data_IF_127461904498
#
_entry.id   IF_127461904498
#
_cell.length_a   1.000
_cell.length_b   1.000
_cell.length_c   1.000
_cell.angle_alpha   90.00
_cell.angle_beta   90.00
_cell.angle_gamma   90.00
#
_symmetry.space_group_name_H-M   'P 1'
#
loop_
_entity.id
_entity.type
_entity.pdbx_description
1 polymer ?
#
# COMPACT_ATOMS: atom_id res chain seq x y z
N UNK A 1 -40.76 21.28 27.49
CA UNK A 1 -40.63 22.52 27.06
C UNK A 1 -39.30 22.05 26.23
N UNK A 2 -39.52 21.84 24.93
CA UNK A 2 -37.93 21.28 23.90
C UNK A 2 -37.76 22.27 23.44
N UNK A 3 -36.46 23.20 23.74
CA UNK A 3 -36.40 24.47 23.01
C UNK A 3 -36.23 24.60 21.67
N UNK A 4 -36.85 25.71 21.58
CA UNK A 4 -37.08 25.85 19.66
C UNK A 4 -35.74 26.00 18.87
N UNK A 5 -34.89 25.99 19.87
CA UNK A 5 -33.28 26.28 19.46
C UNK A 5 -32.68 25.37 18.73
N UNK A 6 -32.83 23.88 19.20
CA UNK A 6 -32.21 22.74 18.94
C UNK A 6 -32.61 22.52 17.50
N UNK A 7 -34.17 22.86 17.50
CA UNK A 7 -34.95 22.55 15.33
C UNK A 7 -33.51 23.38 14.54
N UNK A 8 -33.47 24.26 15.02
CA UNK A 8 -33.46 25.47 14.12
C UNK A 8 -31.25 25.02 13.55
N UNK A 9 -31.15 24.52 14.31
CA UNK A 9 -29.08 24.55 14.52
C UNK A 9 -29.35 23.00 13.82
N UNK A 10 -30.32 21.79 13.75
CA UNK A 10 -29.70 20.76 13.24
C UNK A 10 -29.98 20.46 11.80
N UNK A 11 -30.64 21.09 10.72
CA UNK A 11 -30.57 21.32 9.55
C UNK A 11 -29.69 21.54 8.87
N UNK A 12 -28.64 22.90 9.33
CA UNK A 12 -27.54 23.70 9.15
C UNK A 12 -26.47 22.65 9.52
N UNK A 13 -26.26 21.62 10.65
CA UNK A 13 -25.12 21.09 10.93
C UNK A 13 -25.06 19.87 10.09
N UNK A 14 -26.40 18.99 9.42
CA UNK A 14 -26.12 18.17 8.52
C UNK A 14 -25.99 18.60 7.11
N UNK A 15 -26.09 19.76 6.94
CA UNK A 15 -26.09 20.24 5.32
C UNK A 15 -24.63 20.09 5.30
N UNK A 16 -24.06 20.57 6.13
CA UNK A 16 -22.32 21.32 6.35
C UNK A 16 -21.36 19.99 6.32
N UNK A 17 -22.37 18.52 7.26
CA UNK A 17 -21.69 17.44 7.22
C UNK A 17 -21.67 16.97 6.59
N UNK A 18 -22.87 16.78 5.41
CA UNK A 18 -23.04 16.20 3.84
C UNK A 18 -21.89 16.68 2.85
N UNK A 19 -22.18 18.69 2.93
CA UNK A 19 -21.02 18.90 2.08
C UNK A 19 -19.12 18.20 2.42
N UNK A 20 -19.21 18.36 3.10
CA UNK A 20 -17.89 17.27 3.84
C UNK A 20 -17.62 16.18 3.83
N UNK A 21 -18.94 15.97 3.94
CA UNK A 21 -18.41 14.04 3.68
C UNK A 21 -18.94 13.70 2.21
N UNK A 22 -19.65 14.28 1.38
CA UNK A 22 -18.98 14.48 -0.16
C UNK A 22 -17.89 14.90 -0.64
N UNK A 23 -17.72 15.99 0.09
CA UNK A 23 -16.12 16.60 -0.66
C UNK A 23 -14.65 15.33 -0.42
N UNK A 24 -15.16 14.73 0.80
CA UNK A 24 -13.69 13.82 0.64
C UNK A 24 -14.31 12.68 0.27
N UNK A 25 -15.40 11.89 -0.09
CA UNK A 25 -16.02 11.02 -1.03
C UNK A 25 -15.35 11.17 -2.43
N UNK A 26 -15.20 12.60 -2.79
CA UNK A 26 -14.91 12.45 -4.25
C UNK A 26 -13.14 12.97 -4.07
N UNK A 27 -12.67 13.24 -3.15
CA UNK A 27 -11.49 13.33 -2.92
C UNK A 27 -10.78 12.28 -3.39
N UNK A 28 -11.59 10.89 -2.12
CA UNK A 28 -10.98 9.36 -2.12
C UNK A 28 -11.22 8.99 -3.79
N UNK A 29 -12.32 8.98 -4.28
CA UNK A 29 -12.17 8.43 -5.69
C UNK A 29 -11.48 8.89 -6.78
N UNK A 30 -10.88 10.50 -6.16
CA UNK A 30 -9.87 10.84 -7.50
C UNK A 30 -8.35 10.12 -7.22
N UNK A 31 -7.90 10.19 -5.74
CA UNK A 31 -7.12 9.39 -5.20
C UNK A 31 -6.63 8.22 -5.66
N UNK A 32 -8.06 7.00 -5.28
CA UNK A 32 -8.26 5.67 -6.10
C UNK A 32 -7.68 5.60 -7.87
N UNK A 33 -8.45 6.80 -8.15
CA UNK A 33 -7.99 7.03 -9.69
C UNK A 33 -6.89 7.29 -10.05
N UNK A 34 -6.41 8.18 -9.36
CA UNK A 34 -4.42 8.19 -9.39
C UNK A 34 -3.79 7.08 -9.15
N UNK A 35 -4.31 6.30 -8.39
CA UNK A 35 -3.48 4.51 -8.24
C UNK A 35 -3.52 4.21 -8.84
N UNK A 36 -4.93 4.00 -9.70
CA UNK A 36 -5.17 3.16 -10.91
C UNK A 36 -4.04 3.14 -12.21
N UNK A 37 -4.16 4.48 -12.22
CA UNK A 37 -3.50 5.45 -13.14
C UNK A 37 -1.51 4.91 -12.98
N UNK A 38 -1.77 5.18 -12.24
CA UNK A 38 0.06 4.98 -11.28
C UNK A 38 0.41 3.25 -11.61
N UNK A 39 -0.71 2.48 -10.79
CA UNK A 39 -0.57 0.94 -11.29
C UNK A 39 -0.29 0.66 -13.11
N UNK A 40 -1.04 1.23 -13.66
CA UNK A 40 -1.23 0.73 -14.91
C UNK A 40 -0.23 1.52 -15.62
N UNK A 41 0.67 2.58 -15.58
CA UNK A 41 1.53 3.09 -16.14
C UNK A 41 3.10 2.36 -15.29
N UNK A 42 3.13 2.19 -14.20
CA UNK A 42 4.01 0.95 -13.87
C UNK A 42 4.10 -0.56 -14.28
N UNK A 43 3.34 -0.70 -14.84
CA UNK A 43 3.01 -1.88 -15.73
C UNK A 43 3.44 -1.75 -17.44
N UNK A 44 2.86 -0.73 -17.64
CA UNK A 44 3.02 -0.43 -19.10
C UNK A 44 4.79 0.27 -19.36
N UNK A 45 5.45 0.54 -18.13
CA UNK A 45 6.81 0.65 -18.20
C UNK A 45 7.65 -0.18 -18.09
N UNK A 46 7.16 -1.06 -17.42
CA UNK A 46 8.20 -2.77 -17.06
C UNK A 46 7.49 -3.35 -18.34
N UNK A 47 6.70 -3.48 -19.33
CA UNK A 47 6.78 -3.72 -20.47
C UNK A 47 7.71 -3.59 -21.61
N UNK A 48 7.88 -1.32 -21.06
CA UNK A 48 8.29 -1.28 -22.56
C UNK A 48 9.72 -1.35 -22.74
N UNK A 49 10.43 -1.98 -24.34
CA UNK A 49 11.46 -1.50 -24.69
C UNK A 49 12.43 -0.52 -24.65
N UNK A 50 11.87 0.72 -24.05
CA UNK A 50 12.03 1.74 -24.05
C UNK A 50 13.49 1.69 -23.12
N UNK A 51 13.50 0.54 -22.04
CA UNK A 51 14.66 0.33 -21.46
C UNK A 51 15.95 -0.22 -21.35
N UNK A 52 16.12 -0.18 -22.74
CA UNK A 52 17.08 -0.91 -23.60
C UNK A 52 18.18 0.51 -23.71
N UNK A 53 17.60 1.30 -24.11
CA UNK A 53 18.47 2.67 -24.61
C UNK A 53 19.01 3.26 -23.93
N UNK A 54 18.27 3.33 -22.68
CA UNK A 54 18.13 4.72 -21.42
C UNK A 54 19.75 4.45 -21.07
N UNK A 55 20.34 5.52 -20.39
CA UNK A 55 21.60 5.22 -19.81
C UNK A 55 21.57 5.29 -18.18
N UNK A 56 22.70 4.44 -18.17
CA UNK A 56 22.99 3.31 -16.22
C UNK A 56 21.82 4.45 -15.51
N UNK A 57 22.77 5.91 -14.98
CA UNK A 57 22.45 6.53 -14.35
C UNK A 57 20.52 6.99 -14.47
N UNK A 58 19.52 7.33 -15.79
CA UNK A 58 18.55 7.53 -15.92
C UNK A 58 18.05 6.18 -15.17
N UNK A 59 18.35 4.71 -15.66
CA UNK A 59 17.74 3.86 -15.14
C UNK A 59 17.49 3.32 -13.61
N UNK A 60 19.03 3.88 -12.67
CA UNK A 60 18.96 3.76 -11.50
C UNK A 60 17.69 4.59 -10.97
N UNK A 61 17.77 6.07 -11.07
CA UNK A 61 16.93 7.29 -10.94
C UNK A 61 15.05 6.69 -11.11
N UNK A 62 15.00 5.81 -12.34
CA UNK A 62 13.71 5.57 -12.27
C UNK A 62 13.83 4.08 -11.42
N UNK A 63 14.42 2.88 -11.29
CA UNK A 63 14.24 2.12 -10.35
C UNK A 63 13.57 2.44 -9.00
N UNK A 64 14.56 2.98 -8.70
CA UNK A 64 14.41 4.28 -7.12
C UNK A 64 13.42 4.77 -7.11
N UNK A 65 12.45 5.57 -8.54
CA UNK A 65 11.44 5.91 -7.98
C UNK A 65 10.31 4.84 -8.54
N UNK A 66 10.51 3.93 -8.89
CA UNK A 66 9.45 3.03 -8.84
C UNK A 66 9.25 2.33 -7.39
N UNK A 67 10.51 1.88 -6.98
CA UNK A 67 10.68 0.96 -5.65
C UNK A 67 9.90 1.61 -4.40
N UNK A 68 10.23 3.36 -4.84
CA UNK A 68 9.81 4.23 -3.61
C UNK A 68 7.69 4.27 -3.90
N UNK A 69 7.64 4.45 -5.40
CA UNK A 69 5.53 4.19 -5.65
C UNK A 69 5.60 2.57 -5.03
N UNK A 70 5.92 1.67 -5.35
CA UNK A 70 5.63 0.58 -5.10
C UNK A 70 5.35 0.47 -3.29
N UNK A 71 6.25 1.31 -2.63
CA UNK A 71 5.95 1.26 -1.39
C UNK A 71 4.68 2.31 -0.78
N UNK A 72 4.83 3.23 -1.78
CA UNK A 72 3.83 4.55 -1.38
C UNK A 72 2.13 3.90 -1.56
N UNK A 73 2.25 3.20 -2.89
CA UNK A 73 0.91 3.17 -3.56
C UNK A 73 -0.30 2.42 -3.17
N UNK A 74 0.33 1.30 -2.23
CA UNK A 74 -0.43 0.41 -1.38
C UNK A 74 -0.72 1.11 -0.08
N UNK A 75 -0.03 1.76 0.29
CA UNK A 75 0.19 2.53 1.65
C UNK A 75 -1.20 3.32 1.20
N UNK A 76 -1.11 4.45 0.70
CA UNK A 76 -2.28 5.47 0.18
C UNK A 76 -3.20 5.15 -0.08
N UNK A 77 -3.75 3.95 -1.11
CA UNK A 77 -4.64 2.81 -1.68
C UNK A 77 -5.48 2.50 -0.09
N UNK A 78 -4.31 1.72 0.82
CA UNK A 78 -5.37 0.87 1.87
C UNK A 78 -5.71 2.16 2.65
N UNK A 79 -5.43 3.44 2.95
CA UNK A 79 -5.56 4.97 3.61
C UNK A 79 -6.89 5.17 2.81
N UNK A 80 -7.11 5.64 1.26
CA UNK A 80 -8.29 5.89 0.83
C UNK A 80 -9.38 5.20 0.58
N UNK A 81 -8.92 3.64 0.80
CA UNK A 81 -10.72 2.47 0.94
C UNK A 81 -10.56 2.88 2.27
N UNK A 82 -10.07 2.75 3.23
CA UNK A 82 -10.39 2.99 5.02
C UNK A 82 -11.95 4.15 4.94
N UNK A 83 -11.50 5.31 4.08
CA UNK A 83 -11.77 6.67 4.39
C UNK A 83 -12.78 6.29 3.62
N UNK A 84 -12.77 5.75 2.65
CA UNK A 84 -13.75 5.63 1.85
C UNK A 84 -15.05 4.85 2.40
N UNK A 85 -14.90 3.72 2.87
CA UNK A 85 -15.39 3.03 3.55
C UNK A 85 -16.37 3.44 5.20
N UNK A 86 -15.24 4.66 5.77
CA UNK A 86 -16.05 4.89 7.14
C UNK A 86 -16.50 6.05 6.34
N UNK A 87 -16.96 6.72 5.15
CA UNK A 87 -17.55 7.68 4.60
C UNK A 87 -18.71 7.38 4.13
N UNK A 88 -18.92 6.10 3.97
CA UNK A 88 -19.62 5.40 3.22
C UNK A 88 -20.88 4.43 4.57
N UNK A 89 -20.29 4.32 5.38
CA UNK A 89 -20.98 3.98 6.46
C UNK A 89 -21.53 4.63 7.39
N UNK A 90 -21.24 6.37 7.45
CA UNK A 90 -21.53 7.47 8.21
C UNK A 90 -22.91 7.69 7.03
N UNK A 91 -22.28 7.96 5.61
CA UNK A 91 -24.05 8.01 4.61
C UNK A 91 -24.99 6.98 4.82
N UNK A 92 -24.74 5.57 4.77
CA UNK A 92 -25.92 5.04 5.50
C UNK A 92 -26.49 4.98 6.93
N UNK A 93 -25.53 5.40 7.53
CA UNK A 93 -26.15 5.48 9.27
C UNK A 93 -27.34 6.52 9.28
N UNK A 94 -27.30 7.57 8.52
CA UNK A 94 -27.98 8.61 8.56
C UNK A 94 -29.23 8.30 8.05
N UNK A 95 -29.23 7.18 6.82
CA UNK A 95 -30.02 6.66 5.75
C UNK A 95 -31.10 5.86 6.29
N UNK A 96 -30.29 4.69 7.28
CA UNK A 96 -31.29 3.57 7.85
C UNK A 96 -31.84 3.51 9.41
N UNK A 97 -32.82 3.65 9.25
CA UNK A 97 -34.10 4.08 10.70
C UNK A 97 -33.42 3.01 11.71
N UNK A 98 -32.82 1.12 11.51
CA UNK A 98 -32.48 1.13 12.51
C UNK A 98 -31.00 1.73 13.21
N UNK A 99 -30.31 2.03 12.02
CA UNK A 99 -28.70 2.42 12.27
C UNK A 99 -28.85 4.27 12.97
N UNK A 100 -29.82 4.65 12.24
CA UNK A 100 -29.67 5.80 12.77
C UNK A 100 -29.19 7.13 14.51
N UNK A 101 -29.62 5.59 15.66
CA UNK A 101 -28.99 5.89 17.14
C UNK A 101 -28.16 5.23 17.13
N UNK A 102 -27.52 5.09 16.42
CA UNK A 102 -25.84 4.20 16.75
C UNK A 102 -24.73 5.89 16.68
N UNK A 103 -23.93 6.42 17.62
CA UNK A 103 -23.08 7.00 17.65
C UNK A 103 -22.20 7.01 16.48
N UNK A 104 -22.01 7.92 15.63
CA UNK A 104 -21.12 8.02 14.31
C UNK A 104 -19.47 7.72 14.91
N UNK A 105 -19.23 7.43 16.13
CA UNK A 105 -17.66 7.13 16.33
C UNK A 105 -17.49 5.60 15.94
N UNK A 106 -18.53 4.90 16.18
CA UNK A 106 -18.69 3.48 15.74
C UNK A 106 -18.25 3.21 14.51
N UNK A 107 -18.05 3.72 13.74
CA UNK A 107 -17.92 3.56 12.08
C UNK A 107 -16.88 4.19 11.51
N UNK A 108 -16.07 5.21 12.83
CA UNK A 108 -14.42 5.42 12.41
C UNK A 108 -13.38 4.55 12.46
N UNK A 109 -13.12 3.81 11.48
CA UNK A 109 -12.51 2.69 11.37
C UNK A 109 -10.59 3.53 11.27
N UNK A 110 -10.49 4.35 10.73
CA UNK A 110 -9.69 5.05 10.92
C UNK A 110 -8.36 4.93 12.36
N UNK A 111 -8.93 4.82 13.12
CA UNK A 111 -7.44 4.64 14.65
C UNK A 111 -7.21 3.18 14.38
N UNK A 112 -8.06 2.16 14.07
CA UNK A 112 -7.33 0.76 13.63
C UNK A 112 -6.82 1.00 12.40
N UNK A 113 -6.96 1.57 11.04
CA UNK A 113 -5.63 1.76 9.96
C UNK A 113 -4.52 2.52 10.70
N UNK A 114 -4.51 3.64 11.52
CA UNK A 114 -2.99 3.82 12.62
C UNK A 114 -2.48 2.98 12.94
N UNK A 115 -3.02 1.92 13.79
CA UNK A 115 -2.22 1.01 14.60
C UNK A 115 -2.10 0.03 13.70
N UNK A 116 -2.59 -0.74 12.83
CA UNK A 116 -2.09 -1.44 11.40
C UNK A 116 -1.38 -1.28 10.48
N UNK A 117 -1.20 -0.12 10.05
CA UNK A 117 0.38 0.86 9.42
C UNK A 117 1.50 0.34 9.99
N UNK A 118 1.57 0.69 10.82
CA UNK A 118 3.28 0.23 12.08
C UNK A 118 3.39 -1.31 11.92
N UNK A 119 2.25 -1.98 11.94
CA UNK A 119 2.50 -3.89 12.45
C UNK A 119 2.64 -3.86 10.91
N UNK A 120 2.02 -3.63 9.49
CA UNK A 120 2.06 -3.79 8.26
C UNK A 120 3.45 -3.68 7.71
N UNK A 121 4.21 -2.19 7.82
CA UNK A 121 5.57 -1.78 7.48
C UNK A 121 6.76 -2.79 8.80
N UNK A 122 6.46 -3.04 9.77
CA UNK A 122 7.29 -4.00 10.50
C UNK A 122 7.40 -5.37 10.16
N UNK A 123 5.85 -5.98 9.87
CA UNK A 123 5.94 -7.28 9.13
C UNK A 123 7.12 -7.97 7.90
N UNK A 124 6.34 -6.29 6.49
CA UNK A 124 7.23 -5.88 5.51
C UNK A 124 8.68 -6.40 6.06
N UNK A 125 8.79 -5.63 6.79
CA UNK A 125 10.55 -5.42 7.03
C UNK A 125 10.93 -7.04 7.44
N UNK A 126 10.35 -7.47 8.58
CA UNK A 126 10.62 -9.20 9.04
C UNK A 126 10.77 -9.84 7.91
N UNK A 127 9.55 -9.90 6.79
CA UNK A 127 9.98 -10.95 5.70
C UNK A 127 10.82 -10.91 4.57
N UNK A 128 11.21 -9.54 4.55
CA UNK A 128 12.36 -8.98 3.84
C UNK A 128 13.41 -9.54 4.05
N UNK A 129 13.47 -9.55 5.76
CA UNK A 129 15.10 -10.00 6.01
C UNK A 129 14.73 -11.36 5.83
N UNK A 130 13.85 -12.08 6.29
CA UNK A 130 14.16 -13.42 6.10
C UNK A 130 14.54 -14.10 5.30
N UNK A 131 14.18 -13.21 3.79
CA UNK A 131 14.48 -13.70 2.27
C UNK A 131 15.94 -13.66 2.05
N UNK A 132 16.03 -12.62 2.94
CA UNK A 132 18.03 -12.08 2.26
C UNK A 132 18.57 -13.16 3.22
N UNK A 133 18.28 -13.30 3.96
CA UNK A 133 19.22 -14.86 5.39
C UNK A 133 18.50 -15.89 4.59
N UNK A 134 17.35 -15.96 4.11
CA UNK A 134 17.80 -17.36 3.02
C UNK A 134 18.38 -17.43 2.15
N UNK A 135 18.31 -15.97 1.28
CA UNK A 135 18.88 -16.44 -0.09
C UNK A 135 20.99 -16.42 0.33
N UNK A 136 20.93 -15.55 1.38
CA UNK A 136 22.57 -15.87 2.02
C UNK A 136 22.92 -17.36 2.01
N UNK A 137 21.77 -17.82 3.33
CA UNK A 137 22.03 -19.08 3.73
C UNK A 137 22.41 -20.39 2.40
N UNK A 138 21.47 -20.29 1.65
CA UNK A 138 21.80 -21.11 -0.01
C UNK A 138 22.72 -20.55 -0.71
N UNK A 139 22.97 -19.08 -1.10
CA UNK A 139 24.48 -19.19 -1.68
C UNK A 139 25.59 -19.34 -0.86
N UNK A 140 25.50 -19.28 0.42
CA UNK A 140 26.75 -20.19 1.13
C UNK A 140 26.97 -21.90 1.05
N UNK A 141 25.42 -22.42 1.11
CA UNK A 141 25.50 -23.90 0.95
C UNK A 141 26.41 -24.25 -0.77
N UNK A 142 25.82 -23.16 -1.81
CA UNK A 142 26.74 -23.87 -2.91
C UNK A 142 27.88 -23.25 -3.11
N UNK A 143 27.72 -22.39 -2.81
CA UNK A 143 29.69 -21.63 -2.31
C UNK A 143 30.27 -22.39 -2.03
N UNK A 144 29.99 -23.50 -0.70
CA UNK A 144 31.07 -24.53 -0.13
C UNK A 144 30.81 -25.80 -1.04
N UNK A 145 30.01 -26.05 -1.97
CA UNK A 145 29.92 -27.27 -2.56
C UNK A 145 30.77 -27.19 -3.66
N UNK A 146 30.63 -25.99 -4.34
CA UNK A 146 31.41 -25.56 -5.42
C UNK A 146 33.04 -25.66 -5.29
N UNK A 147 33.03 -24.82 -4.21
CA UNK A 147 34.73 -24.99 -3.42
C UNK A 147 35.04 -26.17 -3.89
N UNK A 148 34.81 -27.18 -3.09
CA UNK A 148 35.05 -28.60 -2.83
C UNK A 148 34.82 -29.07 -3.84
N UNK A 149 33.85 -29.16 -5.12
CA UNK A 149 33.99 -29.63 -5.96
C UNK A 149 35.15 -29.25 -7.14
N UNK A 150 35.26 -27.35 -6.92
CA UNK A 150 36.63 -27.40 -7.84
C UNK A 150 37.49 -27.98 -7.40
N UNK A 151 38.19 -28.26 -5.85
CA UNK A 151 39.08 -28.74 -5.42
C UNK A 151 39.43 -30.00 -5.99
N UNK A 152 38.23 -31.02 -5.89
CA UNK A 152 38.08 -32.08 -6.54
C UNK A 152 38.53 -32.31 -7.82
N UNK A 153 38.10 -31.09 -8.75
CA UNK A 153 38.66 -30.97 -10.28
C UNK A 153 40.21 -31.10 -10.51
N UNK A 154 40.17 -30.00 -9.36
CA UNK A 154 42.05 -29.47 -9.39
C UNK A 154 43.18 -31.22 -8.53
N UNK A 155 42.97 -31.78 -7.78
CA UNK A 155 43.48 -32.93 -7.27
C UNK A 155 43.16 -34.08 -7.51
N UNK A 156 41.97 -34.83 -8.78
CA UNK A 156 41.47 -35.76 -9.39
C UNK A 156 41.89 -35.22 -10.92
N UNK A 157 42.61 -34.62 -11.07
CA UNK A 157 43.68 -34.44 -12.21
C UNK A 157 43.35 -35.11 -13.95
N UNK A 158 41.84 -35.02 -13.93
CA UNK A 158 42.19 -35.16 -15.66
C UNK A 158 43.03 -34.14 -15.89
N UNK A 159 44.85 -34.40 -15.93
CA UNK A 159 45.06 -34.49 -17.23
C UNK A 159 44.62 -35.34 -18.44
N UNK A 160 44.18 -34.02 -19.41
CA UNK A 160 43.24 -34.79 -20.80
C UNK A 160 45.00 -34.39 -21.00
N UNK A 161 45.77 -35.49 -21.59
CA UNK A 161 46.79 -35.59 -22.80
C UNK A 161 45.57 -35.53 -24.08
#
# INVERSE_FOLDING_TARGET
MVNSATVLIYPKTKAILTVVLSGTAVGELIIIVIFIALYAYNVRWKKSSARIAATLSHKYQVEQNIESALKLVPLAAANATCNLVSTLAVICSFNYAPIKNLPFFYFDITPFYYLALPIIIYWRRYVARQSRVQSIAASNCNEGSNHFEMLRAVFNGKSSR
#
